data_IF_677897269262
#
_entry.id   IF_677897269262
#
_cell.length_a   1.000
_cell.length_b   1.000
_cell.length_c   1.000
_cell.angle_alpha   90.00
_cell.angle_beta   90.00
_cell.angle_gamma   90.00
#
_symmetry.space_group_name_H-M   'P 1'
#
loop_
_entity.id
_entity.type
_entity.pdbx_description
1 polymer ?
#
# COMPACT_ATOMS: atom_id res chain seq x y z
N UNK A 1 86.92 -36.14 11.56
CA UNK A 1 85.80 -35.27 13.05
C UNK A 1 85.64 -34.34 11.89
N UNK A 2 84.88 -34.02 11.32
CA UNK A 2 84.00 -33.19 10.70
C UNK A 2 82.53 -32.51 11.15
N UNK A 3 83.12 -31.09 11.51
CA UNK A 3 81.78 -30.03 12.60
C UNK A 3 81.13 -29.64 11.12
N UNK A 4 79.78 -30.00 10.42
CA UNK A 4 79.09 -29.25 9.85
C UNK A 4 78.25 -27.78 10.14
N UNK A 5 78.03 -26.48 9.82
CA UNK A 5 77.57 -25.82 10.44
C UNK A 5 76.37 -25.95 10.37
N UNK A 6 75.15 -25.58 11.10
CA UNK A 6 73.49 -25.82 11.61
C UNK A 6 73.54 -24.28 11.01
N UNK A 7 72.60 -24.09 9.68
CA UNK A 7 71.80 -22.70 9.60
C UNK A 7 70.72 -22.77 10.10
N UNK A 8 70.16 -21.51 10.52
CA UNK A 8 68.51 -21.72 11.38
C UNK A 8 67.71 -21.45 9.77
N UNK A 9 66.41 -22.29 9.63
CA UNK A 9 65.54 -21.71 8.91
C UNK A 9 64.64 -20.92 9.63
N UNK A 10 64.66 -19.56 8.55
CA UNK A 10 63.85 -18.47 9.13
C UNK A 10 62.19 -18.35 8.03
N UNK A 11 61.52 -19.24 8.85
CA UNK A 11 59.95 -19.46 8.36
C UNK A 11 59.45 -17.87 8.56
N UNK A 12 59.23 -17.17 7.02
CA UNK A 12 58.22 -16.53 6.64
C UNK A 12 56.65 -16.75 7.47
N UNK A 13 56.61 -16.08 8.72
CA UNK A 13 54.76 -16.27 8.67
C UNK A 13 54.03 -15.17 7.81
N UNK A 14 53.34 -15.54 6.92
CA UNK A 14 52.42 -14.55 6.03
C UNK A 14 51.03 -13.98 6.83
N UNK A 15 51.33 -13.40 7.36
CA UNK A 15 49.91 -13.11 7.65
C UNK A 15 48.69 -12.82 6.79
N UNK A 16 47.61 -13.63 6.35
CA UNK A 16 47.06 -13.37 5.71
C UNK A 16 45.66 -12.67 6.45
N UNK A 17 45.91 -11.28 6.09
CA UNK A 17 44.77 -10.51 6.44
C UNK A 17 44.06 -10.56 5.74
N UNK A 18 42.41 -11.53 5.97
CA UNK A 18 41.18 -11.97 5.56
C UNK A 18 40.73 -10.04 5.61
N UNK A 19 40.52 -9.55 4.82
CA UNK A 19 39.21 -8.31 4.85
C UNK A 19 37.80 -8.76 4.40
N UNK A 20 37.03 -8.84 5.81
CA UNK A 20 36.03 -9.05 5.71
C UNK A 20 35.20 -7.67 5.18
N UNK A 21 35.10 -8.15 4.17
CA UNK A 21 34.19 -7.01 3.16
C UNK A 21 32.69 -6.98 3.24
N UNK A 22 32.56 -6.30 4.58
CA UNK A 22 31.25 -6.55 5.57
C UNK A 22 30.09 -6.03 3.94
N UNK A 23 29.28 -6.70 3.91
CA UNK A 23 28.42 -6.47 2.80
C UNK A 23 27.67 -4.83 3.79
N UNK A 24 27.52 -3.42 2.95
CA UNK A 24 26.96 -2.45 3.41
C UNK A 24 25.40 -2.85 2.65
N UNK A 25 24.48 -3.40 3.54
CA UNK A 25 23.37 -3.27 3.05
C UNK A 25 22.63 -1.86 2.56
N UNK A 26 22.75 -1.88 1.05
CA UNK A 26 22.64 -0.70 0.56
C UNK A 26 20.82 0.12 1.29
N UNK A 27 20.76 0.84 1.51
CA UNK A 27 19.52 1.43 2.11
C UNK A 27 18.25 1.25 1.42
N UNK A 28 17.08 0.44 1.84
CA UNK A 28 15.75 0.47 1.21
C UNK A 28 15.54 0.83 0.42
N UNK A 29 15.60 0.60 -1.34
CA UNK A 29 15.19 1.76 -2.10
C UNK A 29 13.42 2.34 -1.90
N UNK A 30 12.90 1.39 -1.08
CA UNK A 30 11.32 2.00 -0.83
C UNK A 30 10.60 1.35 -1.91
N UNK A 31 9.16 2.15 -1.54
CA UNK A 31 7.91 1.68 -2.99
C UNK A 31 8.65 2.46 -4.43
N UNK A 32 7.96 1.37 -5.26
CA UNK A 32 8.16 1.95 -6.84
C UNK A 32 6.80 1.65 -7.45
N UNK A 33 6.05 2.44 -7.61
CA UNK A 33 5.25 2.46 -8.38
C UNK A 33 5.37 2.77 -10.19
N UNK A 34 4.24 2.03 -11.06
CA UNK A 34 4.53 2.20 -12.07
C UNK A 34 4.61 3.79 -12.81
N UNK A 35 5.16 4.47 -12.78
CA UNK A 35 5.06 6.14 -12.85
C UNK A 35 5.22 6.16 -13.80
N UNK A 36 5.35 4.94 -15.32
CA UNK A 36 5.71 5.39 -16.45
C UNK A 36 6.83 5.01 -16.73
N UNK A 37 7.89 4.45 -15.90
CA UNK A 37 9.13 4.24 -15.65
C UNK A 37 9.73 2.85 -16.56
N UNK A 38 10.74 2.92 -17.13
CA UNK A 38 10.85 1.65 -17.64
C UNK A 38 10.71 0.31 -17.21
N UNK A 39 11.18 0.50 -16.13
CA UNK A 39 11.31 -0.39 -14.81
C UNK A 39 9.90 -0.75 -14.04
N UNK A 40 9.58 -1.92 -14.20
CA UNK A 40 8.08 -1.89 -13.80
C UNK A 40 8.16 -2.94 -12.53
N UNK A 41 7.27 -2.72 -11.55
CA UNK A 41 7.83 -3.41 -10.42
C UNK A 41 7.51 -4.86 -10.90
N UNK A 42 7.63 -6.27 -9.98
CA UNK A 42 7.59 -7.46 -10.13
C UNK A 42 6.12 -7.62 -9.68
N UNK A 43 5.57 -8.34 -10.20
CA UNK A 43 3.98 -8.59 -10.02
C UNK A 43 3.95 -10.59 -9.92
N UNK A 44 3.37 -11.16 -8.78
CA UNK A 44 3.64 -12.52 -8.91
C UNK A 44 2.19 -12.75 -9.88
N UNK A 45 2.64 -14.39 -10.45
CA UNK A 45 1.94 -14.60 -11.21
C UNK A 45 -0.03 -14.47 -11.22
N UNK A 46 -0.33 -14.96 -12.17
CA UNK A 46 -1.94 -14.80 -12.53
C UNK A 46 -2.44 -15.97 -11.25
N UNK A 47 -3.18 -15.55 -10.56
CA UNK A 47 -4.18 -16.87 -9.68
C UNK A 47 -3.24 -17.20 -8.05
N UNK A 48 -2.42 -16.38 -8.27
CA UNK A 48 -1.19 -16.69 -7.13
C UNK A 48 -1.98 -15.21 -5.93
N UNK A 49 -1.70 -15.44 -4.98
CA UNK A 49 -1.64 -14.14 -3.67
C UNK A 49 -1.03 -12.96 -4.41
N UNK A 50 -1.62 -11.37 -3.61
CA UNK A 50 -0.86 -10.62 -4.07
C UNK A 50 0.05 -10.37 -3.06
N UNK A 51 1.37 -10.27 -3.35
CA UNK A 51 2.73 -9.83 -2.60
C UNK A 51 2.48 -8.73 -1.67
N UNK A 52 3.25 -8.37 -0.66
CA UNK A 52 2.49 -7.35 0.55
C UNK A 52 4.49 -6.78 0.85
N UNK A 53 4.47 -5.77 0.77
CA UNK A 53 5.66 -5.11 1.40
C UNK A 53 5.20 -4.28 2.66
N UNK A 54 5.73 -3.76 3.11
CA UNK A 54 5.73 -3.21 5.03
C UNK A 54 6.70 -2.31 5.01
N UNK A 55 6.90 -1.40 5.27
CA UNK A 55 8.38 -0.21 5.91
C UNK A 55 7.34 0.69 6.69
N UNK A 56 8.04 0.86 7.86
CA UNK A 56 7.89 2.00 8.84
C UNK A 56 8.71 3.06 8.57
N UNK A 57 9.26 3.84 9.21
CA UNK A 57 9.73 5.48 8.93
C UNK A 57 11.45 5.22 9.28
N UNK A 58 11.95 4.42 9.96
CA UNK A 58 13.23 3.56 10.39
C UNK A 58 14.11 2.81 9.07
N UNK A 59 13.17 2.13 8.27
CA UNK A 59 13.35 1.26 6.95
C UNK A 59 13.94 2.07 5.68
N UNK A 60 13.76 3.33 5.75
CA UNK A 60 13.73 4.28 4.60
C UNK A 60 15.08 4.94 4.80
N UNK A 61 15.82 5.43 4.05
CA UNK A 61 16.84 6.39 4.62
C UNK A 61 16.32 7.89 4.78
N UNK A 62 16.89 8.92 4.99
CA UNK A 62 16.13 10.35 5.32
C UNK A 62 16.17 10.84 4.31
N UNK A 63 16.53 10.99 3.34
CA UNK A 63 16.21 11.29 2.36
C UNK A 63 15.46 10.79 0.94
N UNK A 64 14.84 9.99 1.48
CA UNK A 64 13.43 9.21 1.02
C UNK A 64 12.82 10.12 0.43
N UNK A 65 11.99 10.52 -0.61
CA UNK A 65 11.18 11.09 -1.10
C UNK A 65 9.77 10.39 -1.95
N UNK A 66 8.60 10.33 -1.17
CA UNK A 66 7.77 9.59 -2.55
C UNK A 66 7.74 9.67 -4.05
N UNK A 67 7.74 8.97 -4.62
CA UNK A 67 7.62 9.07 -5.84
C UNK A 67 6.65 9.94 -6.13
N UNK A 68 6.84 10.92 -7.71
CA UNK A 68 6.12 11.88 -7.80
C UNK A 68 4.84 11.37 -8.76
N UNK A 69 4.52 10.38 -9.23
CA UNK A 69 3.88 10.02 -9.69
C UNK A 69 2.41 9.89 -8.83
N UNK A 70 2.89 9.95 -7.32
CA UNK A 70 1.97 9.53 -6.10
C UNK A 70 1.20 11.08 -5.80
N UNK A 71 2.11 12.09 -6.26
CA UNK A 71 1.50 13.64 -6.31
C UNK A 71 1.73 14.04 -4.68
N UNK A 72 2.03 13.33 -3.75
CA UNK A 72 2.43 13.72 -2.43
C UNK A 72 3.28 14.40 -2.56
N UNK A 73 3.18 15.51 -1.53
CA UNK A 73 4.25 16.62 -1.59
C UNK A 73 5.01 16.62 0.00
N UNK A 74 4.54 15.52 0.84
CA UNK A 74 5.17 15.43 2.14
C UNK A 74 5.87 14.02 2.41
N UNK A 75 7.51 14.06 3.13
CA UNK A 75 8.08 13.09 2.99
C UNK A 75 7.56 12.15 4.66
N UNK A 76 7.32 13.36 5.66
CA UNK A 76 6.39 12.55 6.54
C UNK A 76 5.40 11.26 6.59
N UNK A 77 5.67 10.12 6.90
CA UNK A 77 4.88 9.19 7.08
C UNK A 77 5.21 8.23 8.10
N UNK A 78 4.54 7.32 8.92
CA UNK A 78 4.85 6.40 9.78
C UNK A 78 5.09 4.87 9.27
N UNK A 79 3.92 4.89 8.94
CA UNK A 79 4.09 3.61 7.83
C UNK A 79 3.68 3.18 6.24
N UNK A 80 3.96 2.78 5.60
CA UNK A 80 4.07 2.37 4.12
C UNK A 80 3.35 1.01 3.70
N UNK A 81 2.48 0.54 3.08
CA UNK A 81 2.56 -0.85 3.01
C UNK A 81 1.86 -0.79 1.12
N UNK A 82 3.19 -1.63 0.88
CA UNK A 82 2.62 -1.92 -1.38
C UNK A 82 2.32 -3.18 -1.21
N UNK A 83 1.18 -3.10 -1.56
CA UNK A 83 0.62 -4.99 -2.51
C UNK A 83 0.08 -4.68 -4.08
N UNK A 84 0.94 -5.57 -4.05
CA UNK A 84 1.55 -5.91 -6.07
C UNK A 84 0.22 -7.14 -6.10
N UNK A 85 -0.28 -7.10 -7.05
CA UNK A 85 -1.23 -8.03 -7.68
C UNK A 85 -1.12 -8.29 -9.26
N UNK A 86 -2.00 -9.60 -9.75
CA UNK A 86 -2.74 -9.92 -11.02
C UNK A 86 -4.13 -10.41 -11.07
N UNK A 87 -4.97 -10.05 -11.42
CA UNK A 87 -6.37 -10.49 -11.26
C UNK A 87 -7.05 -10.37 -12.28
N UNK A 88 -7.85 -11.04 -12.74
CA UNK A 88 -8.80 -11.55 -14.00
C UNK A 88 -9.92 -10.14 -13.82
N UNK A 89 -10.30 -9.53 -15.01
CA UNK A 89 -11.63 -8.99 -14.74
C UNK A 89 -11.73 -8.92 -16.59
N UNK A 90 -12.99 -9.42 -16.86
CA UNK A 90 -13.46 -9.65 -17.87
C UNK A 90 -14.66 -8.45 -18.55
N UNK A 91 -15.31 -7.76 -17.30
CA UNK A 91 -15.55 -6.36 -17.58
C UNK A 91 -14.65 -5.44 -18.21
N UNK A 92 -13.22 -4.94 -18.38
CA UNK A 92 -12.62 -4.49 -18.68
C UNK A 92 -12.70 -3.34 -17.64
N UNK A 93 -12.06 -2.00 -18.46
CA UNK A 93 -11.92 -0.73 -17.73
C UNK A 93 -12.85 -0.38 -17.31
N UNK A 94 -14.42 -0.46 -17.96
CA UNK A 94 -15.75 0.15 -17.36
C UNK A 94 -16.76 -0.53 -16.40
N UNK A 95 -15.83 -1.99 -16.13
CA UNK A 95 -16.02 -2.96 -14.90
C UNK A 95 -15.24 -2.21 -13.35
N UNK A 96 -14.18 -2.12 -13.66
CA UNK A 96 -13.49 -1.09 -13.09
C UNK A 96 -13.72 0.27 -12.59
N UNK A 97 -14.25 1.54 -13.23
CA UNK A 97 -14.69 2.11 -12.85
C UNK A 97 -15.96 1.66 -12.16
N UNK A 98 -17.05 1.45 -12.77
CA UNK A 98 -18.19 1.08 -11.48
C UNK A 98 -17.53 -0.27 -10.67
N UNK A 99 -16.99 -0.52 -10.53
CA UNK A 99 -16.37 -0.93 -8.73
C UNK A 99 -15.45 0.31 -7.95
N UNK A 100 -14.37 0.94 -8.87
CA UNK A 100 -13.96 2.40 -8.10
C UNK A 100 -15.18 3.23 -7.66
N UNK A 101 -16.44 3.69 -8.15
CA UNK A 101 -17.53 4.08 -8.27
C UNK A 101 -18.35 3.54 -7.04
N UNK A 102 -18.56 2.24 -6.36
CA UNK A 102 -19.44 1.62 -6.09
C UNK A 102 -19.15 1.58 -4.74
N UNK A 103 -19.09 3.09 -3.74
CA UNK A 103 -18.78 3.31 -2.60
C UNK A 103 -19.54 2.33 -1.91
N UNK A 104 -20.58 2.41 -1.41
CA UNK A 104 -21.86 1.45 -0.87
C UNK A 104 -21.36 0.20 -0.85
N UNK A 105 -20.44 -0.33 -1.59
CA UNK A 105 -19.95 -2.08 -1.77
C UNK A 105 -18.92 -2.05 -1.02
N UNK A 106 -18.05 -1.24 -0.48
CA UNK A 106 -17.07 -1.49 0.49
C UNK A 106 -18.08 -1.63 1.83
N UNK A 107 -19.05 -1.14 2.30
CA UNK A 107 -19.67 -1.79 3.42
C UNK A 107 -19.79 -3.51 3.79
N UNK A 108 -19.14 -3.65 4.71
CA UNK A 108 -19.00 -4.95 4.68
C UNK A 108 -17.73 -5.75 4.01
N UNK A 109 -16.31 -4.80 4.09
CA UNK A 109 -15.12 -5.24 3.48
C UNK A 109 -14.60 -5.74 4.72
N UNK A 110 -13.73 -7.03 4.78
CA UNK A 110 -13.33 -7.85 6.26
C UNK A 110 -12.22 -7.84 5.91
N UNK A 111 -11.04 -7.91 6.84
CA UNK A 111 -9.65 -8.39 7.10
C UNK A 111 -9.11 -8.97 8.28
N UNK A 112 -8.32 -9.69 8.14
CA UNK A 112 -7.68 -10.74 8.95
C UNK A 112 -7.02 -9.84 10.37
N UNK A 113 -8.00 -9.96 11.84
CA UNK A 113 -7.17 -9.31 12.97
C UNK A 113 -6.51 -10.26 13.17
N UNK A 114 -4.93 -9.81 13.36
CA UNK A 114 -4.26 -10.83 13.85
C UNK A 114 -3.83 -10.30 15.33
N UNK A 115 -4.26 -9.24 16.17
CA UNK A 115 -4.71 -9.24 17.20
C UNK A 115 -5.73 -10.06 17.92
N UNK A 116 -6.96 -10.08 17.11
CA UNK A 116 -8.04 -10.91 17.95
C UNK A 116 -8.26 -12.34 16.77
N UNK A 117 -7.09 -12.66 16.44
CA UNK A 117 -7.43 -13.79 15.40
C UNK A 117 -8.47 -14.17 14.93
N UNK A 118 -9.24 -13.59 14.11
CA UNK A 118 -10.29 -13.58 13.52
C UNK A 118 -10.87 -12.39 12.63
N UNK A 119 -11.48 -12.76 11.69
CA UNK A 119 -12.19 -11.94 10.43
C UNK A 119 -12.83 -10.80 11.20
N UNK A 120 -12.27 -9.74 10.88
CA UNK A 120 -13.04 -8.50 11.74
C UNK A 120 -13.55 -7.65 10.45
N UNK A 121 -14.94 -7.27 10.41
CA UNK A 121 -15.45 -5.81 9.65
C UNK A 121 -14.14 -4.97 9.42
N UNK A 122 -13.60 -4.59 8.19
CA UNK A 122 -12.75 -3.31 8.17
C UNK A 122 -14.22 -1.89 7.88
N UNK A 123 -14.58 -1.76 6.92
CA UNK A 123 -15.64 -1.00 6.87
C UNK A 123 -16.93 -1.06 7.17
N UNK A 124 -17.52 -0.57 7.94
CA UNK A 124 -18.42 -0.92 8.74
C UNK A 124 -20.21 -0.15 8.14
N UNK A 125 -19.78 1.17 7.67
CA UNK A 125 -20.25 1.89 6.31
C UNK A 125 -19.54 2.60 5.54
N UNK A 126 -20.67 2.90 4.36
CA UNK A 126 -19.54 3.61 2.82
C UNK A 126 -20.39 4.58 2.42
N UNK A 127 -20.49 5.49 1.66
CA UNK A 127 -21.25 6.16 0.85
C UNK A 127 -20.67 7.18 0.41
N UNK A 128 -21.43 7.83 -0.87
CA UNK A 128 -20.62 8.63 -2.33
C UNK A 128 -21.66 10.24 -1.20
N UNK A 129 -20.79 11.06 -1.30
CA UNK A 129 -21.13 12.31 -1.14
C UNK A 129 -21.25 13.44 -2.33
N UNK A 130 -22.20 14.43 -2.14
CA UNK A 130 -21.98 15.70 -2.87
C UNK A 130 -21.30 16.36 -3.31
N UNK A 131 -20.74 16.69 -2.26
CA UNK A 131 -19.24 17.19 -1.86
C UNK A 131 -18.78 17.96 -0.65
N UNK A 132 -18.18 18.88 -0.59
CA UNK A 132 -17.37 19.31 0.30
C UNK A 132 -18.78 20.10 2.06
N UNK A 133 -19.11 21.20 1.01
CA UNK A 133 -19.70 22.71 1.42
C UNK A 133 -21.37 22.38 2.05
N UNK A 134 -21.78 21.07 1.63
CA UNK A 134 -23.41 20.93 1.96
C UNK A 134 -23.19 19.21 2.32
N UNK A 135 -22.29 18.28 2.54
CA UNK A 135 -21.91 17.03 2.42
C UNK A 135 -23.36 16.15 2.49
N UNK A 136 -23.99 15.98 1.21
CA UNK A 136 -25.07 14.99 1.69
C UNK A 136 -25.02 13.79 1.03
N UNK A 137 -25.72 12.79 1.63
CA UNK A 137 -25.24 11.09 1.18
C UNK A 137 -26.25 11.20 -0.28
N UNK A 138 -25.49 10.66 -0.98
CA UNK A 138 -25.67 10.31 -2.50
C UNK A 138 -26.00 9.07 -2.89
N UNK A 139 -26.49 8.26 -3.47
CA UNK A 139 -25.85 7.01 -4.57
C UNK A 139 -24.38 7.04 -4.93
N UNK A 140 -23.97 6.10 -5.23
CA UNK A 140 -22.77 5.85 -6.07
C UNK A 140 -22.02 6.57 -7.26
N UNK A 141 -21.17 6.42 -7.48
CA UNK A 141 -20.64 7.19 -8.74
C UNK A 141 -21.03 6.72 -9.67
N UNK A 142 -21.25 7.10 -11.03
CA UNK A 142 -21.60 6.03 -12.36
C UNK A 142 -20.12 6.11 -12.86
N UNK A 143 -19.82 5.22 -13.99
CA UNK A 143 -18.75 5.24 -14.12
C UNK A 143 -17.92 6.38 -14.98
N UNK A 144 -18.67 7.46 -15.48
CA UNK A 144 -18.45 8.42 -16.24
C UNK A 144 -18.16 9.47 -15.27
N UNK A 145 -18.55 9.72 -14.08
CA UNK A 145 -17.93 10.15 -13.21
C UNK A 145 -16.21 9.68 -12.71
N UNK A 146 -16.20 8.53 -12.98
CA UNK A 146 -14.74 8.22 -12.59
C UNK A 146 -13.66 8.91 -13.35
N UNK A 147 -13.62 10.23 -14.02
CA UNK A 147 -12.62 10.72 -15.34
C UNK A 147 -12.03 11.12 -14.43
N UNK A 148 -10.74 10.80 -15.78
CA UNK A 148 -9.54 11.85 -14.98
C UNK A 148 -9.42 13.73 -15.21
N UNK A 149 -8.98 13.96 -13.95
CA UNK A 149 -9.05 15.40 -13.21
C UNK A 149 -10.39 15.51 -12.10
N UNK A 150 -11.06 14.38 -12.41
CA UNK A 150 -11.77 15.02 -11.18
C UNK A 150 -11.58 14.07 -9.67
N UNK A 151 -12.55 14.85 -8.44
CA UNK A 151 -12.62 14.80 -7.51
C UNK A 151 -13.94 14.39 -6.76
N UNK A 152 -13.71 13.30 -5.78
CA UNK A 152 -15.03 12.58 -5.80
C UNK A 152 -14.74 12.69 -4.24
N UNK A 153 -16.00 12.79 -3.49
CA UNK A 153 -16.08 12.87 -1.73
C UNK A 153 -16.96 11.59 -1.10
N UNK A 154 -16.65 10.73 -0.41
CA UNK A 154 -17.00 9.33 0.05
C UNK A 154 -17.21 9.69 1.93
N UNK A 155 -17.78 9.34 2.02
CA UNK A 155 -17.83 8.62 3.52
C UNK A 155 -17.50 7.52 4.20
N UNK A 156 -16.23 6.86 4.75
CA UNK A 156 -16.20 6.04 5.39
C UNK A 156 -16.06 5.94 6.86
N UNK A 157 -16.22 4.24 7.43
CA UNK A 157 -16.23 3.95 9.01
C UNK A 157 -16.13 3.04 8.77
N UNK A 158 -14.73 2.94 9.54
CA UNK A 158 -14.14 2.12 9.92
C UNK A 158 -14.22 1.27 11.52
N UNK A 159 -14.04 -0.31 11.70
CA UNK A 159 -14.11 -0.06 12.99
C UNK A 159 -13.78 0.00 14.28
N UNK A 160 -12.60 1.20 14.17
CA UNK A 160 -11.52 1.18 14.62
C UNK A 160 -11.31 2.59 14.92
N UNK A 161 -11.96 3.51 14.08
CA UNK A 161 -10.96 4.79 14.12
C UNK A 161 -12.56 5.63 13.54
N UNK A 162 -13.68 5.01 13.85
CA UNK A 162 -14.83 5.54 13.58
C UNK A 162 -15.05 6.01 11.81
N UNK A 163 -15.84 7.44 11.71
CA UNK A 163 -16.13 7.91 10.47
C UNK A 163 -15.07 9.27 10.05
N UNK A 164 -14.97 9.33 8.84
CA UNK A 164 -14.19 10.40 8.06
C UNK A 164 -15.10 10.47 6.92
N UNK A 165 -14.58 11.51 6.66
CA UNK A 165 -14.81 12.09 4.90
C UNK A 165 -13.76 11.82 4.35
N UNK A 166 -13.65 11.02 2.97
CA UNK A 166 -11.98 11.23 1.88
C UNK A 166 -12.53 11.92 0.65
N UNK A 167 -11.39 12.19 0.36
CA UNK A 167 -11.52 12.88 -1.05
C UNK A 167 -10.56 11.73 -1.98
N UNK A 168 -11.48 11.28 -3.35
CA UNK A 168 -10.49 10.42 -4.36
C UNK A 168 -9.94 11.36 -5.24
N UNK A 169 -9.01 11.49 -5.80
CA UNK A 169 -8.78 12.12 -7.50
C UNK A 169 -8.74 10.89 -8.76
N UNK A 170 -9.00 11.05 -9.07
CA UNK A 170 -9.05 10.24 -10.58
C UNK A 170 -7.72 11.11 -10.90
N UNK A 171 -6.71 10.53 -11.12
CA UNK A 171 -5.46 10.82 -12.28
C UNK A 171 -5.14 10.22 -13.43
N UNK A 172 -5.63 9.17 -14.02
CA UNK A 172 -5.87 8.79 -14.77
C UNK A 172 -7.28 7.70 -14.79
N UNK A 173 -7.95 7.79 -16.41
CA UNK A 173 -8.89 7.15 -16.45
C UNK A 173 -9.14 6.30 -18.28
N UNK A 174 -7.87 5.98 -18.55
CA UNK A 174 -8.08 5.32 -19.91
C UNK A 174 -8.47 3.71 -20.02
N UNK A 175 -8.79 3.31 -21.18
CA UNK A 175 -9.17 2.04 -21.30
C UNK A 175 -8.04 1.13 -20.44
N UNK A 176 -6.78 0.97 -20.94
CA UNK A 176 -6.00 0.28 -20.43
C UNK A 176 -4.66 0.56 -19.07
N UNK A 177 -5.46 1.69 -18.46
CA UNK A 177 -4.89 2.34 -16.94
C UNK A 177 -6.51 3.31 -16.20
N UNK A 178 -5.97 2.96 -15.29
CA UNK A 178 -6.76 3.78 -14.41
C UNK A 178 -6.02 3.87 -12.84
N UNK A 179 -5.82 5.39 -12.54
CA UNK A 179 -4.90 5.90 -11.27
C UNK A 179 -5.82 7.22 -10.75
N UNK A 180 -5.73 6.45 -9.15
CA UNK A 180 -6.63 7.05 -8.58
C UNK A 180 -6.01 7.17 -6.78
N UNK A 181 -6.14 8.34 -6.18
CA UNK A 181 -5.39 8.50 -5.07
C UNK A 181 -6.89 8.78 -4.40
N UNK A 182 -6.60 8.25 -2.56
CA UNK A 182 -7.81 8.73 -1.92
C UNK A 182 -6.96 9.05 -0.42
N UNK A 183 -7.58 10.43 0.41
CA UNK A 183 -7.15 10.75 1.61
C UNK A 183 -8.29 11.04 2.40
N UNK A 184 -8.16 10.77 3.88
CA UNK A 184 -9.02 11.42 4.32
C UNK A 184 -8.75 12.62 4.69
N UNK A 185 -9.81 13.39 4.67
CA UNK A 185 -9.68 15.15 5.18
C UNK A 185 -10.74 15.47 6.45
N UNK A 186 -10.65 14.75 7.11
CA UNK A 186 -11.71 14.83 8.18
C UNK A 186 -11.04 14.04 9.34
N UNK A 187 -10.99 14.31 10.45
CA UNK A 187 -10.84 13.52 11.66
C UNK A 187 -10.86 12.82 12.25
N UNK A 188 -10.17 11.40 12.26
CA UNK A 188 -10.96 10.04 12.55
C UNK A 188 -10.55 10.46 14.38
N UNK A 189 -11.43 9.46 14.82
CA UNK A 189 -11.81 9.17 16.42
C UNK A 189 -11.90 7.84 16.73
N UNK A 190 -11.00 7.83 18.06
CA UNK A 190 -11.71 6.53 18.63
C UNK A 190 -12.43 7.11 19.59
N UNK A 191 -13.34 7.19 20.22
CA UNK A 191 -14.46 8.40 20.91
C UNK A 191 -13.43 9.36 20.97
N UNK A 192 -13.39 10.08 21.88
CA UNK A 192 -12.44 11.24 21.81
C UNK A 192 -11.17 11.53 21.47
N UNK A 193 -10.53 10.66 21.20
CA UNK A 193 -9.20 10.77 20.80
C UNK A 193 -8.89 10.77 19.28
N UNK A 194 -8.57 11.82 18.93
CA UNK A 194 -7.73 12.01 17.53
C UNK A 194 -6.82 10.67 17.51
N UNK A 195 -6.77 9.59 16.30
CA UNK A 195 -6.32 9.07 16.02
C UNK A 195 -5.82 9.17 14.42
N UNK A 196 -6.18 10.10 13.30
CA UNK A 196 -5.56 10.32 12.05
C UNK A 196 -6.04 11.92 12.22
N UNK A 197 -5.28 12.44 11.68
CA UNK A 197 -5.68 14.04 11.27
C UNK A 197 -5.91 13.77 10.15
N UNK A 198 -6.20 15.53 8.87
CA UNK A 198 -6.69 14.90 7.65
C UNK A 198 -5.14 14.84 7.00
N UNK A 199 -5.42 14.09 6.32
CA UNK A 199 -3.97 13.70 5.38
C UNK A 199 -3.47 12.61 5.64
N UNK A 200 -3.58 12.17 7.18
CA UNK A 200 -3.05 11.04 7.92
C UNK A 200 -3.11 9.62 7.23
N UNK A 201 -4.32 9.47 6.52
CA UNK A 201 -4.39 7.91 5.96
C UNK A 201 -4.35 8.56 4.40
N UNK A 202 -3.53 8.28 3.47
CA UNK A 202 -3.50 8.40 1.92
C UNK A 202 -3.25 6.55 1.19
N UNK A 203 -3.92 6.93 0.05
CA UNK A 203 -3.50 5.46 -0.73
C UNK A 203 -3.33 6.00 -2.44
N UNK A 204 -2.80 5.49 -2.42
CA UNK A 204 -2.52 5.35 -4.67
C UNK A 204 -3.09 4.28 -4.54
N UNK A 205 -3.57 3.85 -5.86
CA UNK A 205 -3.91 2.55 -6.54
C UNK A 205 -3.58 2.87 -8.52
N UNK A 206 -2.54 2.12 -8.70
CA UNK A 206 -2.79 1.66 -9.93
C UNK A 206 -3.29 0.41 -10.49
N UNK A 207 -3.63 0.59 -11.57
CA UNK A 207 -4.62 -0.98 -12.33
C UNK A 207 -4.41 -0.23 -13.66
N UNK A 208 -2.86 -1.16 -13.84
CA UNK A 208 -2.70 -1.22 -15.90
C UNK A 208 -3.24 -2.69 -16.04
N UNK A 209 -3.74 -2.09 -17.05
CA UNK A 209 -4.08 -3.50 -18.43
C UNK A 209 -2.94 -4.10 -18.68
N UNK A 210 -2.81 -5.89 -18.61
CA UNK A 210 -1.80 -6.54 -18.89
C UNK A 210 -2.24 -7.09 -20.34
N UNK A 211 -3.46 -7.69 -20.50
CA UNK A 211 -3.96 -8.44 -21.56
C UNK A 211 -5.06 -8.26 -21.92
N UNK A 212 -6.56 -8.69 -22.42
CA UNK A 212 -7.33 -8.35 -22.93
C UNK A 212 -8.56 -8.49 -21.32
N UNK A 213 -8.03 -9.78 -20.37
CA UNK A 213 -8.59 -9.62 -19.29
C UNK A 213 -8.17 -9.85 -17.85
N UNK A 214 -6.86 -9.76 -18.28
CA UNK A 214 -5.77 -9.45 -16.87
C UNK A 214 -5.51 -7.79 -16.92
N UNK A 215 -5.14 -7.55 -15.19
CA UNK A 215 -4.95 -6.33 -14.69
C UNK A 215 -3.88 -6.68 -13.88
N UNK A 216 -2.83 -5.48 -14.00
CA UNK A 216 -1.66 -5.29 -13.10
C UNK A 216 -2.37 -4.81 -11.92
N UNK A 217 -1.91 -4.89 -10.41
CA UNK A 217 -2.74 -4.17 -9.62
C UNK A 217 -1.66 -3.55 -8.55
N UNK A 218 -1.15 -2.64 -8.22
CA UNK A 218 -0.16 -1.86 -7.59
C UNK A 218 -0.97 -0.90 -6.71
N UNK A 219 -0.78 -1.27 -5.67
CA UNK A 219 -0.90 0.09 -4.69
C UNK A 219 -0.12 0.55 -3.52
N UNK A 220 -0.19 1.51 -2.89
CA UNK A 220 0.91 2.11 -1.67
C UNK A 220 -0.58 2.75 -0.66
N UNK A 221 -0.54 2.29 0.58
CA UNK A 221 -1.42 2.43 1.58
C UNK A 221 0.01 3.21 2.16
N UNK A 222 -0.59 4.59 2.63
CA UNK A 222 0.41 5.27 3.45
C UNK A 222 -0.43 5.79 5.27
N UNK A 223 0.07 5.74 5.96
CA UNK A 223 -0.14 6.34 7.49
C UNK A 223 0.50 7.55 7.84
N UNK A 224 0.33 9.01 7.77
CA UNK A 224 0.89 10.13 8.32
C UNK A 224 1.68 9.77 9.75
N UNK A 225 2.81 11.13 9.37
CA UNK A 225 3.91 10.86 10.88
C UNK A 225 2.64 11.36 12.20
N UNK A 226 2.13 11.95 11.90
CA UNK A 226 0.96 12.25 12.97
C UNK A 226 -0.02 11.54 13.60
N UNK A 227 -0.11 10.27 12.79
CA UNK A 227 -0.64 9.32 13.45
C UNK A 227 -0.25 8.86 14.83
N UNK A 228 -1.60 8.80 15.73
CA UNK A 228 -1.58 8.36 16.98
C UNK A 228 -0.63 7.08 17.28
N UNK A 229 0.13 7.06 18.25
CA UNK A 229 0.80 5.91 18.91
C UNK A 229 0.03 4.55 19.19
N UNK A 230 -0.97 4.90 19.33
CA UNK A 230 -1.90 3.58 19.22
C UNK A 230 -2.27 3.25 17.89
N UNK A 231 -2.10 3.64 17.15
CA UNK A 231 -1.84 2.63 16.27
C UNK A 231 -1.05 1.79 15.39
N UNK A 232 0.59 2.51 16.39
CA UNK A 232 1.30 1.84 15.95
C UNK A 232 1.56 0.33 16.25
N UNK A 233 2.80 -0.31 15.60
CA UNK A 233 3.17 -1.97 15.95
C UNK A 233 2.02 -3.28 15.25
N UNK A 234 1.12 -2.52 14.28
CA UNK A 234 0.19 -3.81 14.12
C UNK A 234 0.74 -3.59 12.66
N UNK A 235 1.86 -3.82 11.64
CA UNK A 235 2.40 -4.36 11.02
C UNK A 235 1.55 -5.49 9.70
N UNK A 236 1.04 -6.71 10.42
CA UNK A 236 0.25 -7.50 9.91
C UNK A 236 -1.01 -7.28 9.59
N UNK A 237 -1.78 -6.31 10.71
CA UNK A 237 -3.02 -6.10 9.88
C UNK A 237 -3.01 -5.01 9.42
N UNK A 238 -1.89 -4.30 8.89
CA UNK A 238 -2.33 -3.09 7.69
C UNK A 238 -1.98 -3.75 7.11
N UNK A 239 -0.95 -4.79 6.65
CA UNK A 239 -0.86 -5.38 5.46
C UNK A 239 -2.42 -6.40 4.97
N UNK A 240 -2.98 -6.95 5.57
CA UNK A 240 -4.65 -7.84 5.67
C UNK A 240 -5.30 -6.61 5.17
N UNK A 241 -5.19 -5.14 5.46
CA UNK A 241 -6.62 -4.18 5.27
C UNK A 241 -5.90 -3.70 3.98
N UNK A 242 -4.45 -3.82 3.36
CA UNK A 242 -4.63 -3.34 2.37
C UNK A 242 -4.81 -4.59 1.28
N UNK A 243 -4.74 -5.67 1.47
CA UNK A 243 -5.17 -6.66 0.71
C UNK A 243 -6.61 -6.70 0.82
N UNK A 244 -7.33 -6.49 1.82
CA UNK A 244 -8.68 -6.22 1.47
C UNK A 244 -8.92 -5.45 0.33
N UNK A 245 -8.36 -4.40 0.35
CA UNK A 245 -8.66 -3.56 -0.84
C UNK A 245 -8.44 -4.30 -2.79
N UNK A 246 -6.91 -5.06 -2.10
CA UNK A 246 -6.93 -5.97 -3.59
C UNK A 246 -8.12 -6.69 -3.85
N UNK A 247 -8.10 -7.67 -2.73
CA UNK A 247 -9.47 -8.68 -3.13
C UNK A 247 -10.61 -7.93 -3.70
N UNK A 248 -10.87 -6.89 -2.81
CA UNK A 248 -12.07 -5.83 -3.44
C UNK A 248 -11.76 -5.68 -4.90
N UNK A 249 -11.18 -5.20 -5.52
CA UNK A 249 -11.24 -4.68 -6.94
C UNK A 249 -10.67 -6.03 -7.92
N UNK A 250 -10.36 -6.81 -7.31
CA UNK A 250 -10.12 -8.17 -7.81
C UNK A 250 -11.57 -9.11 -8.11
N UNK A 251 -12.59 -8.71 -7.29
CA UNK A 251 -13.61 -9.33 -7.19
C UNK A 251 -13.57 -10.69 -6.24
N UNK A 252 -12.57 -10.70 -5.39
CA UNK A 252 -12.30 -11.80 -4.75
C UNK A 252 -12.86 -11.57 -3.02
N UNK A 253 -13.85 -12.66 -2.48
CA UNK A 253 -14.19 -12.51 -1.25
C UNK A 253 -12.90 -11.58 -0.33
N UNK A 254 -13.29 -10.86 0.54
CA UNK A 254 -12.34 -10.14 1.14
C UNK A 254 -11.82 -11.38 2.62
N UNK A 255 -12.87 -12.05 3.09
CA UNK A 255 -12.17 -12.77 3.99
C UNK A 255 -11.89 -14.07 3.49
N UNK A 256 -10.88 -14.14 2.37
CA UNK A 256 -10.17 -15.23 1.50
C UNK A 256 -9.60 -16.01 2.42
N UNK A 257 -10.10 -17.37 2.82
CA UNK A 257 -8.07 -17.74 3.42
C UNK A 257 -7.17 -18.29 2.41
N UNK A 258 -6.10 -18.60 2.89
CA UNK A 258 -5.37 -17.91 4.25
C UNK A 258 -5.58 -16.23 4.30
N UNK A 259 -5.66 -15.52 5.67
CA UNK A 259 -5.01 -14.31 5.45
C UNK A 259 -3.63 -14.42 4.95
N UNK A 260 -3.59 -12.57 4.42
CA UNK A 260 -2.44 -12.28 3.97
C UNK A 260 -1.09 -12.52 4.87
N UNK A 261 -1.24 -11.85 6.26
CA UNK A 261 -0.14 -12.15 7.35
C UNK A 261 -1.23 -12.59 8.79
N UNK A 262 -0.62 -13.04 9.09
CA UNK A 262 -1.02 -14.44 10.08
C UNK A 262 -0.07 -13.24 12.18
#
# INVERSE_FOLDING_TARGET
>A
MTLFPRWPVVIPIVLLTTFLSGAVLSPDSGPQPPCGSETLPSYPDLDKPPTTRFWDRSDLGRDWVPPACTGWTTQGFATLVVTVGRFRSSSGADGLRRRIGAISELKGMHYWSTTQKEWQTLIVDAYAETGLSAAKRRGDFSPDEIAEGKYLYFQQADNLSGKAIYRMRILSASPDRLVFDSENITTMHYWLIPLFHPGDIQAIYFLDRESQDVWRYYSIARTGKNANTLTSGHEASSVNRAVAFYRYFAGIPTDKEPPAAR
#
